data_IF_530052071830
#
_entry.id   IF_530052071830
#
_cell.length_a   1.000
_cell.length_b   1.000
_cell.length_c   1.000
_cell.angle_alpha   90.00
_cell.angle_beta   90.00
_cell.angle_gamma   90.00
#
_symmetry.space_group_name_H-M   'P 1'
#
loop_
_entity.id
_entity.type
_entity.pdbx_description
1 polymer ?
#
# COMPACT_ATOMS: atom_id res chain seq x y z
N UNK A 1 -2.17 6.07 13.86
CA UNK A 1 -2.15 5.22 14.73
C UNK A 1 -2.19 3.83 14.56
N UNK A 2 -1.15 2.89 15.06
CA UNK A 2 -0.72 1.37 15.30
C UNK A 2 -1.71 1.07 16.24
N UNK A 3 -2.56 -0.05 15.62
CA UNK A 3 -3.37 -1.02 16.51
C UNK A 3 -3.25 -2.73 16.48
N UNK A 4 -2.58 -3.15 17.58
CA UNK A 4 -2.04 -4.75 17.84
C UNK A 4 -3.14 -5.13 18.78
N UNK A 5 -3.31 -6.25 17.90
CA UNK A 5 -4.14 -7.16 19.47
C UNK A 5 -3.21 -8.34 19.53
N UNK A 6 -2.77 -8.78 20.60
CA UNK A 6 -1.94 -9.62 21.31
C UNK A 6 -2.70 -11.50 20.54
N UNK A 7 -2.24 -12.04 19.41
CA UNK A 7 -3.04 -12.85 19.03
C UNK A 7 -3.15 -14.64 19.52
N UNK A 8 -3.90 -14.78 19.86
CA UNK A 8 -4.71 -16.18 20.51
C UNK A 8 -4.50 -17.22 19.62
N UNK A 9 -5.80 -16.54 18.70
CA UNK A 9 -6.14 -17.57 17.42
C UNK A 9 -6.37 -16.76 16.25
N UNK A 10 -6.43 -15.29 16.61
CA UNK A 10 -6.57 -14.51 15.32
C UNK A 10 -5.26 -13.20 15.42
N UNK A 11 -4.79 -13.25 14.27
CA UNK A 11 -3.83 -12.04 14.25
C UNK A 11 -4.90 -10.66 13.52
N UNK A 12 -4.62 -9.61 14.30
CA UNK A 12 -5.42 -8.15 13.58
C UNK A 12 -3.96 -7.32 14.06
N UNK A 13 -4.12 -6.50 12.73
CA UNK A 13 -2.94 -5.66 12.90
C UNK A 13 -3.72 -4.57 11.98
N UNK A 14 -4.29 -3.45 12.82
CA UNK A 14 -4.16 -1.75 12.01
C UNK A 14 -3.47 -1.22 11.66
N UNK A 15 -3.55 -0.36 11.14
CA UNK A 15 -2.69 1.15 10.68
C UNK A 15 -3.60 1.63 10.12
N UNK A 16 -3.73 2.95 10.65
CA UNK A 16 -4.61 3.78 10.04
C UNK A 16 -3.49 5.36 9.77
N UNK A 17 -3.82 5.97 8.92
CA UNK A 17 -2.96 7.06 8.74
C UNK A 17 -3.79 8.48 8.62
N UNK A 18 -3.79 9.00 9.59
CA UNK A 18 -4.31 10.80 9.70
C UNK A 18 -3.55 11.82 9.02
N UNK A 19 -3.92 12.51 8.25
CA UNK A 19 -3.75 13.81 7.91
C UNK A 19 -5.15 15.31 8.48
N UNK A 20 -4.34 16.48 8.93
CA UNK A 20 -5.51 17.37 9.05
C UNK A 20 -6.49 17.18 10.30
N UNK A 21 -6.44 15.68 10.99
CA UNK A 21 -7.63 15.39 11.64
C UNK A 21 -8.44 14.09 11.27
N UNK A 22 -7.90 13.91 9.78
CA UNK A 22 -8.91 12.86 9.02
C UNK A 22 -8.68 11.83 8.22
N UNK A 23 -8.90 10.60 8.98
CA UNK A 23 -8.48 9.72 8.64
C UNK A 23 -8.11 9.11 6.63
N UNK A 24 -6.88 9.62 6.68
CA UNK A 24 -6.32 9.56 5.08
C UNK A 24 -6.67 7.98 4.15
N UNK A 25 -5.69 7.34 5.39
CA UNK A 25 -4.97 5.68 4.75
C UNK A 25 -5.99 4.75 6.07
N UNK A 26 -6.70 3.41 5.66
CA UNK A 26 -6.89 2.63 6.58
C UNK A 26 -6.23 1.32 6.01
N UNK A 27 -5.48 0.54 6.74
CA UNK A 27 -5.01 -0.80 6.44
C UNK A 27 -5.29 -1.36 7.67
N UNK A 28 -5.45 -2.79 6.99
CA UNK A 28 -5.89 -3.48 7.96
C UNK A 28 -5.50 -5.31 7.43
N UNK A 29 -4.56 -6.07 8.44
CA UNK A 29 -4.15 -7.38 8.48
C UNK A 29 -4.71 -8.05 9.52
N UNK A 30 -5.58 -9.39 8.87
CA UNK A 30 -6.23 -10.10 9.68
C UNK A 30 -5.52 -11.69 9.59
N UNK A 31 -5.47 -12.74 10.05
CA UNK A 31 -5.05 -13.82 10.34
C UNK A 31 -5.66 -15.08 11.30
N UNK A 32 -5.96 -16.33 10.55
CA UNK A 32 -6.61 -17.10 11.73
C UNK A 32 -5.30 -17.92 11.72
N UNK A 33 -4.67 -18.58 12.91
CA UNK A 33 -4.08 -19.76 13.56
C UNK A 33 -4.28 -20.82 12.43
N UNK A 34 -3.75 -21.08 12.26
CA UNK A 34 -3.24 -22.35 11.45
C UNK A 34 -1.97 -23.67 11.90
N UNK A 35 -2.94 -24.87 12.25
CA UNK A 35 -1.57 -25.86 12.44
C UNK A 35 -0.60 -25.88 11.81
N UNK A 36 0.65 -26.23 12.05
CA UNK A 36 1.68 -26.37 11.03
C UNK A 36 1.86 -27.74 10.76
N UNK A 37 0.99 -28.14 9.40
CA UNK A 37 1.29 -29.54 8.93
C UNK A 37 2.07 -29.30 7.63
N UNK A 38 2.70 -30.18 7.26
CA UNK A 38 3.74 -30.83 6.19
C UNK A 38 2.64 -30.47 4.80
N UNK A 39 1.58 -31.07 5.31
CA UNK A 39 0.56 -30.91 3.42
C UNK A 39 0.04 -29.43 3.40
N UNK A 40 -0.51 -28.80 4.42
CA UNK A 40 -0.85 -27.55 4.16
C UNK A 40 0.30 -26.56 3.98
N UNK A 41 1.48 -26.80 4.12
CA UNK A 41 2.73 -25.99 4.26
C UNK A 41 2.71 -26.05 2.09
N UNK A 42 2.70 -27.43 1.84
CA UNK A 42 3.34 -27.52 0.59
C UNK A 42 2.01 -27.03 -0.63
N UNK A 43 0.47 -26.98 0.22
CA UNK A 43 -0.22 -25.94 -0.25
C UNK A 43 -0.61 -25.16 -0.51
N UNK A 44 0.26 -24.52 0.64
CA UNK A 44 0.63 -22.80 0.30
C UNK A 44 1.86 -22.50 -0.83
N UNK A 45 2.84 -23.30 -0.26
CA UNK A 45 4.05 -23.04 -1.46
C UNK A 45 4.20 -23.06 -2.73
N UNK A 46 2.28 -24.15 -3.44
CA UNK A 46 2.38 -23.87 -5.21
C UNK A 46 1.19 -22.75 -4.34
N UNK A 47 0.50 -22.30 -3.67
CA UNK A 47 -0.69 -21.04 -3.51
C UNK A 47 -1.01 -19.65 -3.65
N UNK A 48 0.12 -19.71 -2.81
CA UNK A 48 0.80 -18.20 -2.98
C UNK A 48 1.60 -17.72 -3.78
N UNK A 49 2.12 -18.55 -5.24
CA UNK A 49 2.69 -17.34 -6.31
C UNK A 49 1.40 -17.44 -7.05
N UNK A 50 0.39 -17.68 -6.92
CA UNK A 50 -0.89 -17.44 -7.85
C UNK A 50 -1.40 -16.10 -7.43
N UNK A 51 -1.18 -15.88 -5.72
CA UNK A 51 -1.57 -14.98 -5.83
C UNK A 51 -1.01 -13.37 -5.94
N UNK A 52 0.29 -13.61 -6.09
CA UNK A 52 1.58 -12.85 -6.85
C UNK A 52 1.04 -12.25 -8.39
N UNK A 53 0.86 -13.54 -9.13
CA UNK A 53 0.22 -13.56 -9.98
C UNK A 53 -1.08 -12.31 -10.61
N UNK A 54 -1.77 -12.85 -9.57
CA UNK A 54 -3.00 -12.33 -9.84
C UNK A 54 -2.99 -10.66 -9.72
N UNK A 55 -2.29 -10.35 -7.96
CA UNK A 55 -1.92 -8.91 -8.39
C UNK A 55 -1.22 -7.91 -9.30
N UNK A 56 -0.18 -8.95 -9.81
CA UNK A 56 0.44 -8.73 -11.11
C UNK A 56 -0.89 -8.21 -12.31
N UNK A 57 -1.63 -9.54 -12.48
CA UNK A 57 -2.99 -8.94 -13.10
C UNK A 57 -3.82 -8.13 -12.86
N UNK A 58 -4.05 -7.86 -11.81
CA UNK A 58 -5.00 -7.01 -11.69
C UNK A 58 -4.63 -5.29 -11.97
N UNK A 59 -3.01 -5.00 -11.37
CA UNK A 59 -2.73 -3.98 -11.62
C UNK A 59 -2.14 -3.42 -13.62
N UNK A 60 -1.97 -4.69 -14.54
CA UNK A 60 -2.03 -4.35 -15.74
C UNK A 60 -3.40 -4.13 -16.39
N UNK A 61 -4.42 -4.83 -15.95
CA UNK A 61 -5.80 -4.80 -16.27
C UNK A 61 -6.38 -3.15 -16.09
N UNK A 62 -6.15 -2.92 -15.04
CA UNK A 62 -6.09 -1.49 -14.74
C UNK A 62 -5.82 -0.64 -15.56
N UNK A 63 -3.96 -1.01 -15.89
CA UNK A 63 -3.75 0.02 -16.25
C UNK A 63 -3.85 0.08 -17.74
N UNK A 64 -4.13 -1.26 -18.43
CA UNK A 64 -5.38 -0.78 -19.82
C UNK A 64 -6.41 -0.23 -19.99
N UNK A 65 -6.82 -0.57 -18.71
CA UNK A 65 -8.45 0.91 -18.61
C UNK A 65 -7.95 1.93 -18.49
N UNK A 66 -7.36 2.24 -17.81
CA UNK A 66 -6.27 4.18 -17.76
C UNK A 66 -5.88 4.45 -19.55
N UNK A 67 -5.13 3.35 -19.85
CA UNK A 67 -4.73 3.58 -21.41
C UNK A 67 -6.07 3.85 -22.59
N UNK A 68 -7.17 2.72 -22.62
CA UNK A 68 -8.36 3.07 -23.44
C UNK A 68 -9.55 4.18 -23.01
N UNK A 69 -9.24 4.77 -21.86
CA UNK A 69 -9.50 6.06 -21.34
C UNK A 69 -9.01 7.21 -21.88
N UNK A 70 -7.81 6.78 -22.20
CA UNK A 70 -6.64 8.02 -23.26
C UNK A 70 -6.53 9.09 -22.31
N UNK A 71 -6.35 9.14 -20.80
CA UNK A 71 -6.02 9.98 -19.85
C UNK A 71 -4.74 10.48 -20.06
N UNK A 72 -4.98 11.80 -20.08
CA UNK A 72 -3.58 12.83 -20.27
C UNK A 72 -2.16 12.83 -19.39
N UNK A 73 -1.27 12.72 -19.78
CA UNK A 73 -0.04 12.53 -19.10
C UNK A 73 0.29 13.49 -18.83
N UNK A 74 0.12 13.83 -17.28
CA UNK A 74 0.41 14.93 -16.56
C UNK A 74 2.45 14.96 -16.01
N UNK A 75 3.06 16.15 -16.35
CA UNK A 75 4.54 15.38 -16.48
C UNK A 75 4.76 16.73 -14.80
N UNK A 76 5.34 15.66 -13.84
CA UNK A 76 5.36 16.02 -12.53
C UNK A 76 6.02 17.70 -12.71
N UNK A 77 6.84 17.77 -13.79
CA UNK A 77 7.55 19.47 -13.77
C UNK A 77 6.18 20.19 -13.76
N UNK A 78 5.60 20.22 -14.78
CA UNK A 78 4.85 21.67 -15.10
C UNK A 78 3.65 21.24 -14.59
N UNK A 79 3.49 20.73 -13.49
CA UNK A 79 2.33 21.47 -12.10
C UNK A 79 2.76 21.15 -10.78
N UNK A 80 4.20 21.66 -10.00
CA UNK A 80 4.53 21.58 -9.00
C UNK A 80 3.89 22.49 -7.99
N UNK A 81 2.59 23.52 -7.94
CA UNK A 81 2.27 23.96 -7.36
C UNK A 81 1.10 23.15 -6.72
N UNK A 82 0.69 22.10 -7.58
CA UNK A 82 0.13 20.96 -7.48
C UNK A 82 0.43 19.67 -5.93
N UNK A 83 1.83 19.65 -5.90
CA UNK A 83 2.73 18.67 -5.26
C UNK A 83 2.54 18.99 -3.95
N UNK A 84 1.52 18.39 -3.08
CA UNK A 84 1.12 18.49 -1.65
C UNK A 84 1.57 17.45 -0.66
N UNK A 85 2.50 17.50 0.35
CA UNK A 85 2.82 16.43 1.55
C UNK A 85 4.45 16.07 0.57
N UNK A 86 5.27 16.61 -0.24
CA UNK A 86 6.23 15.99 -0.83
C UNK A 86 7.76 17.03 0.05
N UNK A 87 8.26 16.11 0.91
CA UNK A 87 9.08 16.51 1.21
C UNK A 87 10.44 17.05 0.29
N UNK A 88 10.13 18.21 -0.47
CA UNK A 88 11.51 18.40 -1.53
C UNK A 88 12.47 18.70 -0.46
N UNK A 89 13.33 18.00 -0.35
CA UNK A 89 15.40 18.21 -0.01
C UNK A 89 15.66 19.14 -0.39
N UNK A 90 15.37 20.52 -0.75
CA UNK A 90 16.27 21.59 -1.85
C UNK A 90 15.86 22.76 -0.82
N UNK A 91 17.45 22.72 0.13
CA UNK A 91 18.53 23.92 0.45
C UNK A 91 17.62 24.05 2.25
N UNK A 92 17.38 23.81 3.10
CA UNK A 92 17.01 24.15 4.09
C UNK A 92 18.87 24.33 4.88
N UNK A 93 19.50 25.06 4.31
CA UNK A 93 20.70 25.79 4.20
C UNK A 93 20.43 27.33 3.50
N UNK A 94 19.54 28.22 3.71
CA UNK A 94 20.58 29.40 4.22
C UNK A 94 19.04 30.50 4.56
N UNK A 95 19.76 31.30 5.33
CA UNK A 95 18.72 32.66 6.23
C UNK A 95 18.33 32.35 7.46
N UNK A 96 19.61 31.99 8.64
CA UNK A 96 19.61 32.82 9.63
C UNK A 96 20.23 34.47 9.15
N UNK A 97 19.61 35.12 9.01
CA UNK A 97 19.98 36.71 9.36
C UNK A 97 18.69 37.12 9.64
#
# INVERSE_FOLDING_TARGET
MFKLKMPSEQLKIQVDSYESGEKVLGTAYTGKKKEFNNSKLLLYFLKYPFVTVKVIGAIHVQALKLYMNKLPFLKKSDHQELQRGVFLGKNSHSEHI
#
